data_IF_052864147902
#
_entry.id   IF_052864147902
#
_cell.length_a   1.000
_cell.length_b   1.000
_cell.length_c   1.000
_cell.angle_alpha   90.00
_cell.angle_beta   90.00
_cell.angle_gamma   90.00
#
_symmetry.space_group_name_H-M   'P 1'
#
loop_
_entity.id
_entity.type
_entity.pdbx_description
1 polymer ?
#
# COMPACT_ATOMS: atom_id res chain seq x y z
N UNK A 1 -5.15 -6.17 -7.40
CA UNK A 1 -6.23 -5.79 -6.97
C UNK A 1 -7.11 -6.01 -6.26
N UNK A 2 -7.76 -4.84 -5.07
CA UNK A 2 -8.23 -5.06 -4.36
C UNK A 2 -9.84 -5.21 -4.35
N UNK A 3 -10.37 -4.97 -5.77
CA UNK A 3 -12.00 -5.34 -6.20
C UNK A 3 -11.61 -6.97 -6.93
N UNK A 4 -12.39 -7.82 -6.25
CA UNK A 4 -12.02 -9.10 -6.36
C UNK A 4 -12.30 -8.95 -8.24
N UNK A 5 -11.35 -9.66 -9.27
CA UNK A 5 -12.07 -9.86 -10.71
C UNK A 5 -13.00 -10.28 -11.04
N UNK A 6 -13.97 -9.11 -11.49
CA UNK A 6 -14.78 -9.12 -12.15
C UNK A 6 -14.05 -9.53 -13.63
N UNK A 7 -13.88 -10.42 -14.11
CA UNK A 7 -13.09 -10.88 -15.33
C UNK A 7 -13.45 -9.89 -16.42
N UNK A 8 -12.85 -8.83 -17.39
CA UNK A 8 -13.45 -9.14 -18.86
C UNK A 8 -13.10 -10.50 -19.56
N UNK A 9 -14.50 -10.83 -19.84
CA UNK A 9 -14.75 -11.77 -20.75
C UNK A 9 -13.46 -11.76 -22.35
N UNK A 10 -12.64 -13.14 -22.42
CA UNK A 10 -11.91 -12.87 -23.17
C UNK A 10 -10.43 -13.98 -23.17
N UNK A 11 -10.91 -15.53 -22.78
CA UNK A 11 -9.94 -16.70 -23.21
C UNK A 11 -10.63 -17.37 -23.54
N UNK A 12 -11.06 -17.52 -24.59
CA UNK A 12 -11.23 -19.46 -25.47
C UNK A 12 -9.84 -19.89 -25.40
N UNK A 13 -9.59 -21.28 -24.63
CA UNK A 13 -9.04 -21.92 -24.92
C UNK A 13 -8.83 -22.87 -26.47
N UNK A 14 -8.66 -22.24 -27.48
CA UNK A 14 -8.43 -23.01 -28.90
C UNK A 14 -7.32 -23.98 -28.79
N UNK A 15 -7.45 -25.22 -28.71
CA UNK A 15 -6.68 -26.69 -28.90
C UNK A 15 -6.80 -26.75 -30.53
N UNK A 16 -5.64 -26.33 -31.55
CA UNK A 16 -6.24 -27.03 -32.94
C UNK A 16 -4.81 -27.64 -33.12
N UNK A 17 -4.55 -28.52 -33.08
CA UNK A 17 -3.71 -29.77 -33.81
C UNK A 17 -3.68 -29.53 -34.89
N UNK A 18 -2.58 -28.93 -35.99
CA UNK A 18 -2.15 -29.88 -37.46
C UNK A 18 -1.07 -29.66 -37.76
N UNK A 19 -0.57 -30.65 -38.04
CA UNK A 19 0.44 -30.87 -39.48
C UNK A 19 1.82 -30.19 -40.20
N UNK A 20 2.99 -30.71 -39.96
CA UNK A 20 3.99 -30.60 -40.43
C UNK A 20 3.78 -30.72 -42.11
N UNK A 21 4.54 -29.72 -42.57
CA UNK A 21 4.92 -29.97 -44.49
C UNK A 21 5.92 -29.17 -44.19
N UNK A 22 7.50 -29.35 -44.69
CA UNK A 22 8.91 -29.28 -45.01
C UNK A 22 9.02 -28.43 -46.11
N UNK A 23 10.07 -28.48 -46.65
CA UNK A 23 10.92 -27.43 -47.72
C UNK A 23 10.31 -26.55 -48.39
N UNK A 24 11.16 -25.72 -49.05
CA UNK A 24 12.54 -25.36 -49.53
C UNK A 24 13.40 -24.20 -49.06
N UNK A 25 14.42 -23.96 -48.93
CA UNK A 25 15.21 -23.10 -48.86
C UNK A 25 15.24 -21.75 -49.40
N UNK A 26 15.58 -20.65 -49.06
CA UNK A 26 15.90 -19.44 -50.32
C UNK A 26 17.29 -18.38 -49.31
N UNK A 27 18.22 -18.30 -49.67
CA UNK A 27 19.66 -17.77 -49.25
C UNK A 27 19.37 -16.15 -49.73
N UNK A 28 19.12 -15.52 -48.86
CA UNK A 28 19.53 -13.94 -49.11
C UNK A 28 20.17 -13.22 -47.72
N UNK A 29 21.43 -13.08 -47.81
CA UNK A 29 22.68 -12.96 -47.03
C UNK A 29 22.20 -10.53 -48.00
N UNK A 30 22.05 -10.25 -46.81
CA UNK A 30 22.05 -9.28 -46.56
C UNK A 30 22.14 -8.24 -44.73
N UNK A 31 23.38 -8.40 -44.27
CA UNK A 31 23.26 -6.64 -43.74
C UNK A 31 22.40 -6.60 -42.50
N UNK A 32 23.40 -6.52 -41.25
CA UNK A 32 22.95 -6.22 -39.86
C UNK A 32 21.64 -5.59 -39.57
N UNK A 33 20.99 -5.57 -39.27
CA UNK A 33 20.33 -4.43 -37.93
C UNK A 33 20.63 -5.39 -36.48
N UNK A 34 21.54 -5.04 -35.60
CA UNK A 34 21.69 -5.47 -34.37
C UNK A 34 20.80 -5.10 -33.87
N UNK A 35 19.50 -5.82 -33.50
CA UNK A 35 18.57 -5.91 -32.60
C UNK A 35 19.10 -5.21 -31.32
N UNK A 36 18.94 -4.33 -31.12
CA UNK A 36 19.58 -4.11 -29.83
C UNK A 36 18.59 -4.89 -28.61
N UNK A 37 19.67 -4.86 -27.84
CA UNK A 37 19.12 -5.50 -26.38
C UNK A 37 18.68 -4.86 -25.73
N UNK A 38 17.41 -4.37 -25.67
CA UNK A 38 17.04 -2.96 -24.54
C UNK A 38 17.14 -3.58 -23.54
N UNK A 39 17.98 -2.84 -23.07
CA UNK A 39 18.44 -2.90 -21.67
C UNK A 39 17.57 -3.48 -20.59
N UNK A 40 17.83 -4.74 -20.59
CA UNK A 40 17.14 -5.36 -19.01
C UNK A 40 17.10 -4.41 -18.08
N UNK A 41 17.67 -3.67 -17.90
CA UNK A 41 18.76 -3.03 -16.48
C UNK A 41 17.79 -1.30 -16.73
N UNK A 42 16.71 -1.06 -17.75
CA UNK A 42 16.25 0.13 -17.68
C UNK A 42 14.98 -0.36 -16.50
N UNK A 43 14.25 -1.68 -16.47
CA UNK A 43 12.96 -1.75 -15.50
C UNK A 43 13.33 -2.27 -14.06
N UNK A 44 14.61 -2.10 -13.93
CA UNK A 44 14.70 -2.04 -12.17
C UNK A 44 14.29 -0.89 -11.62
N UNK A 45 13.31 -1.60 -10.47
CA UNK A 45 13.06 0.42 -9.32
C UNK A 45 14.46 0.60 -8.60
N UNK A 46 14.37 2.08 -8.90
CA UNK A 46 15.17 2.48 -7.27
C UNK A 46 15.24 2.12 -6.26
N UNK A 47 16.35 2.03 -5.30
CA UNK A 47 16.46 1.62 -3.89
C UNK A 47 16.97 3.01 -2.90
N UNK A 48 15.86 3.81 -2.54
CA UNK A 48 14.62 3.60 -1.90
C UNK A 48 14.20 4.06 -3.27
N UNK A 49 12.66 3.73 -3.27
CA UNK A 49 11.81 3.37 -4.20
C UNK A 49 11.58 5.44 -4.38
N UNK A 50 11.28 6.05 -3.27
CA UNK A 50 10.93 7.25 -3.19
C UNK A 50 11.19 8.01 -1.84
N UNK A 51 11.48 8.94 -2.32
CA UNK A 51 11.73 10.16 -0.82
C UNK A 51 11.35 11.09 -1.00
N UNK A 52 9.97 11.87 -0.49
CA UNK A 52 9.14 13.14 -0.54
C UNK A 52 10.23 14.32 -0.25
N UNK A 53 10.05 15.17 -1.51
CA UNK A 53 11.14 16.69 -1.45
C UNK A 53 10.85 17.78 -0.38
N UNK A 54 9.44 17.76 0.18
CA UNK A 54 8.93 18.26 1.02
C UNK A 54 9.04 18.50 2.46
N UNK A 55 8.94 17.19 2.93
CA UNK A 55 9.24 17.09 4.14
C UNK A 55 9.59 16.04 4.68
N UNK A 56 10.30 14.97 3.47
CA UNK A 56 11.44 13.71 4.19
C UNK A 56 10.57 13.30 4.52
N UNK A 57 9.34 12.64 4.88
CA UNK A 57 8.24 12.07 5.40
C UNK A 57 7.30 11.01 4.76
N UNK A 58 7.75 10.52 3.65
CA UNK A 58 7.23 9.62 3.03
C UNK A 58 7.11 8.62 4.03
N UNK A 59 5.31 8.11 4.23
CA UNK A 59 4.97 6.96 5.01
C UNK A 59 3.55 6.15 4.42
N UNK A 60 3.14 5.09 5.29
CA UNK A 60 1.54 4.50 4.86
C UNK A 60 1.43 4.75 3.11
N UNK A 61 1.92 4.07 2.55
CA UNK A 61 1.37 4.42 1.05
C UNK A 61 0.40 3.52 0.42
N UNK A 62 -0.31 4.33 -0.08
CA UNK A 62 -1.26 3.41 -1.05
C UNK A 62 -1.19 3.98 -2.52
N UNK A 63 -1.17 2.70 -3.59
CA UNK A 63 -1.27 2.72 -4.79
C UNK A 63 -2.53 2.72 -5.74
N UNK A 64 -2.47 3.23 -6.54
CA UNK A 64 -3.62 2.94 -7.36
C UNK A 64 -3.11 3.79 -8.99
N UNK A 65 -4.48 2.96 -9.53
CA UNK A 65 -4.34 3.37 -11.22
C UNK A 65 -4.84 4.19 -11.25
N UNK A 66 -4.29 5.62 -12.13
CA UNK A 66 -5.32 7.11 -12.75
C UNK A 66 -5.67 6.69 -13.84
N UNK A 67 -7.15 5.69 -14.37
CA UNK A 67 -7.18 5.85 -15.49
C UNK A 67 -7.40 6.67 -16.37
N UNK A 68 -7.73 8.02 -16.03
CA UNK A 68 -7.86 9.02 -16.57
C UNK A 68 -6.47 9.49 -17.25
N UNK A 69 -5.88 9.52 -16.29
CA UNK A 69 -4.30 10.12 -16.12
C UNK A 69 -3.60 9.29 -16.68
N UNK A 70 -3.68 7.99 -16.97
CA UNK A 70 -3.07 7.01 -17.46
C UNK A 70 -1.77 6.59 -16.86
N UNK A 71 -2.06 7.33 -15.47
CA UNK A 71 -0.95 7.02 -14.78
C UNK A 71 -0.72 6.13 -13.21
N UNK A 72 0.16 5.91 -12.59
CA UNK A 72 0.01 5.34 -11.24
C UNK A 72 0.34 6.54 -10.28
N UNK A 73 -0.66 6.37 -9.42
CA UNK A 73 -0.75 7.71 -8.20
C UNK A 73 -0.20 7.04 -6.83
N UNK A 74 0.39 7.35 -5.70
CA UNK A 74 1.46 7.04 -4.68
C UNK A 74 0.54 8.09 -3.89
N UNK A 75 -0.60 8.10 -2.91
CA UNK A 75 -0.94 8.39 -1.80
C UNK A 75 -0.06 8.37 -0.31
N UNK A 76 -0.07 9.21 0.56
CA UNK A 76 1.23 8.93 1.43
C UNK A 76 0.84 9.93 2.40
N UNK A 77 1.24 9.66 3.95
CA UNK A 77 1.45 9.86 4.94
C UNK A 77 2.68 11.19 4.48
N UNK A 78 2.34 12.22 4.72
CA UNK A 78 3.83 13.26 4.41
C UNK A 78 4.02 13.69 5.92
N UNK A 79 4.66 12.79 6.76
CA UNK A 79 5.00 13.17 8.08
C UNK A 79 6.21 14.84 8.05
N UNK A 80 6.31 15.36 8.97
CA UNK A 80 6.73 16.42 8.81
C UNK A 80 8.06 16.26 9.31
N UNK A 81 8.87 15.30 9.01
CA UNK A 81 10.39 14.81 9.73
C UNK A 81 11.29 15.92 9.62
N UNK A 82 11.28 16.86 8.86
CA UNK A 82 12.89 17.83 8.35
C UNK A 82 11.89 19.39 9.02
N UNK A 83 11.01 19.29 10.18
CA UNK A 83 10.28 20.67 10.23
C UNK A 83 10.64 20.82 11.64
N UNK A 84 11.73 21.96 11.79
CA UNK A 84 12.55 22.24 13.13
C UNK A 84 11.33 22.66 13.80
N UNK A 85 11.57 22.28 15.71
CA UNK A 85 11.04 22.79 16.93
C UNK A 85 9.79 22.34 17.10
N UNK A 86 9.73 21.16 16.54
CA UNK A 86 8.38 20.18 16.56
C UNK A 86 8.91 19.35 17.86
N UNK A 87 7.52 18.97 19.10
CA UNK A 87 7.93 18.63 20.12
C UNK A 87 7.28 17.24 20.32
N UNK A 88 7.64 16.22 20.83
CA UNK A 88 7.47 14.68 20.76
C UNK A 88 7.04 14.19 19.56
N UNK A 89 5.37 13.88 19.24
CA UNK A 89 4.79 13.66 18.04
C UNK A 89 4.06 14.40 17.40
N UNK A 90 4.49 15.72 17.59
CA UNK A 90 3.64 16.89 16.71
C UNK A 90 3.92 16.45 15.04
N UNK A 91 5.41 16.04 14.95
CA UNK A 91 5.89 15.80 13.45
C UNK A 91 5.10 15.19 12.84
N UNK A 92 4.45 13.88 13.61
CA UNK A 92 3.13 12.53 12.98
C UNK A 92 2.38 13.44 12.64
N UNK A 93 1.64 14.83 13.29
CA UNK A 93 0.54 15.51 13.03
C UNK A 93 0.81 16.84 12.56
N UNK A 94 -0.57 17.25 11.81
CA UNK A 94 -0.43 18.11 10.84
C UNK A 94 0.43 18.13 9.46
N UNK A 95 -0.19 16.99 9.41
CA UNK A 95 -0.11 15.72 7.93
C UNK A 95 -0.89 15.72 7.13
N UNK A 96 -0.69 16.62 6.11
CA UNK A 96 -1.10 16.18 4.33
C UNK A 96 -1.18 14.52 3.72
N UNK A 97 -2.35 14.24 3.06
CA UNK A 97 -1.84 13.54 2.66
C UNK A 97 -1.18 14.03 0.84
N UNK A 98 0.17 13.16 0.79
CA UNK A 98 1.18 13.72 -0.62
C UNK A 98 0.22 13.04 -1.51
N UNK A 99 0.55 13.11 -3.03
CA UNK A 99 0.67 12.50 -3.78
C UNK A 99 1.79 12.36 -4.72
N UNK A 100 2.16 11.17 -4.65
CA UNK A 100 3.45 11.38 -6.00
C UNK A 100 3.33 9.93 -7.24
N UNK A 101 3.38 10.43 -8.64
CA UNK A 101 3.08 10.11 -9.89
C UNK A 101 4.08 9.28 -10.29
N UNK A 102 3.76 7.91 -11.09
CA UNK A 102 4.39 7.51 -12.11
C UNK A 102 3.74 6.80 -13.04
N UNK A 103 5.08 6.99 -14.38
CA UNK A 103 4.32 6.21 -15.64
C UNK A 103 4.02 4.87 -15.79
N UNK A 104 5.27 4.31 -14.68
CA UNK A 104 6.32 2.74 -15.17
C UNK A 104 5.87 2.26 -13.71
N UNK A 105 5.65 2.74 -12.99
CA UNK A 105 5.79 2.10 -11.43
C UNK A 105 6.74 1.71 -10.56
N UNK A 106 8.33 2.39 -11.03
CA UNK A 106 9.26 2.50 -10.43
C UNK A 106 9.47 3.82 -10.36
N UNK A 107 9.52 4.95 -11.24
CA UNK A 107 10.18 6.21 -10.84
C UNK A 107 9.08 7.18 -10.72
N UNK A 108 9.17 7.89 -9.77
CA UNK A 108 8.25 8.37 -8.83
C UNK A 108 8.34 9.76 -8.58
N UNK A 109 7.72 10.62 -9.09
CA UNK A 109 7.45 12.67 -8.94
C UNK A 109 6.74 12.85 -7.82
N UNK A 110 6.91 13.56 -7.38
CA UNK A 110 6.38 14.49 -6.89
C UNK A 110 4.79 15.46 -6.83
N UNK A 111 3.86 14.97 -7.11
CA UNK A 111 2.66 15.71 -7.69
C UNK A 111 1.89 16.77 -7.02
N UNK A 112 1.46 16.77 -6.36
CA UNK A 112 0.94 18.05 -5.14
C UNK A 112 0.22 17.07 -4.13
N UNK A 113 -0.23 17.92 -2.95
CA UNK A 113 -0.89 17.26 -1.92
C UNK A 113 -2.49 17.09 -2.30
N UNK A 114 -3.07 16.16 -1.71
CA UNK A 114 -4.35 15.61 -2.58
C UNK A 114 -5.13 17.08 -1.68
N UNK A 115 -6.38 17.23 -1.68
CA UNK A 115 -6.91 18.32 -1.81
C UNK A 115 -8.22 17.67 -0.76
N UNK A 116 -8.21 18.36 0.05
CA UNK A 116 -10.00 18.03 0.89
C UNK A 116 -10.76 18.80 1.09
N UNK A 117 -12.18 18.40 0.60
CA UNK A 117 -13.44 19.67 0.91
C UNK A 117 -14.30 18.70 1.79
N UNK A 118 -14.22 19.89 2.96
CA UNK A 118 -15.58 19.41 3.94
C UNK A 118 -15.08 20.49 5.27
N UNK A 119 -16.18 20.58 5.94
CA UNK A 119 -16.08 21.66 6.97
C UNK A 119 -15.50 20.91 8.06
N UNK A 120 -15.69 19.36 8.58
CA UNK A 120 -14.98 18.70 9.41
C UNK A 120 -13.55 18.41 9.16
N UNK A 121 -12.85 18.36 7.89
CA UNK A 121 -11.36 17.98 7.09
C UNK A 121 -10.90 18.56 8.49
N UNK A 122 -9.36 18.08 9.18
CA UNK A 122 -8.81 18.26 10.05
C UNK A 122 -7.32 18.49 9.29
N UNK A 123 -6.57 19.11 10.27
CA UNK A 123 -5.15 19.40 9.64
C UNK A 123 -4.34 18.24 9.79
N UNK A 124 -4.58 17.04 10.24
CA UNK A 124 -4.04 15.64 10.19
C UNK A 124 -4.77 14.70 9.61
N UNK A 125 -3.42 14.01 8.56
CA UNK A 125 -4.41 12.85 8.34
C UNK A 125 -3.69 11.65 8.15
N UNK A 126 -3.68 10.58 8.32
CA UNK A 126 -2.59 9.05 8.25
C UNK A 126 -3.17 8.15 7.36
N UNK A 127 -2.29 7.63 6.92
CA UNK A 127 -2.47 6.04 6.39
C UNK A 127 -4.06 5.92 5.01
N UNK A 128 -3.97 7.30 4.05
CA UNK A 128 -4.60 6.70 2.83
C UNK A 128 -4.93 4.91 2.62
N UNK A 129 -6.35 4.52 2.28
CA UNK A 129 -6.66 3.90 1.63
C UNK A 129 -7.28 4.21 0.48
N UNK A 130 -7.40 3.84 -0.40
CA UNK A 130 -8.19 4.21 -1.91
C UNK A 130 -8.05 3.25 -2.71
N UNK A 131 -9.47 2.89 -2.37
CA UNK A 131 -10.70 1.70 -2.92
C UNK A 131 -11.20 1.81 -4.82
N UNK A 132 -11.55 1.49 -5.42
CA UNK A 132 -11.70 1.76 -7.05
C UNK A 132 -13.03 1.11 -7.36
N UNK A 133 -14.56 1.56 -7.32
CA UNK A 133 -15.57 0.89 -7.54
C UNK A 133 -16.02 1.69 -8.67
N UNK A 134 -16.91 0.68 -9.36
CA UNK A 134 -17.86 1.77 -10.68
C UNK A 134 -17.63 3.26 -10.92
N UNK A 135 -16.05 3.16 -11.68
CA UNK A 135 -15.78 4.37 -11.95
C UNK A 135 -15.73 5.22 -11.12
N UNK A 136 -15.68 5.41 -9.53
CA UNK A 136 -15.38 6.38 -8.65
C UNK A 136 -14.27 5.37 -7.76
N UNK A 137 -13.62 6.70 -6.93
CA UNK A 137 -12.51 6.36 -6.13
C UNK A 137 -12.87 6.53 -4.52
N UNK A 138 -13.12 5.93 -3.71
CA UNK A 138 -13.34 6.38 -2.39
C UNK A 138 -11.86 6.00 -1.63
N UNK A 139 -11.64 7.16 -0.50
CA UNK A 139 -10.84 6.82 0.25
C UNK A 139 -10.98 6.99 1.86
N UNK A 140 -10.43 6.35 2.08
CA UNK A 140 -10.84 5.97 4.15
C UNK A 140 -9.20 5.86 4.44
N UNK A 141 -9.13 7.04 5.48
CA UNK A 141 -8.13 8.09 6.19
C UNK A 141 -8.05 7.77 7.68
N UNK A 142 -7.61 7.95 8.27
CA UNK A 142 -7.22 8.52 9.56
C UNK A 142 -7.75 9.46 9.76
N UNK A 143 -8.09 10.27 10.55
CA UNK A 143 -8.04 11.62 10.57
C UNK A 143 -7.89 11.99 12.30
N UNK A 144 -7.21 12.89 12.50
CA UNK A 144 -6.95 13.56 14.29
C UNK A 144 -7.57 14.42 14.47
N UNK A 145 -8.25 15.82 15.13
CA UNK A 145 -8.28 16.73 14.96
C UNK A 145 -7.58 17.88 15.79
N UNK A 146 -6.49 17.65 15.44
CA UNK A 146 -5.26 18.34 15.60
C UNK A 146 -3.93 18.10 15.38
N UNK A 147 -3.05 19.04 15.99
CA UNK A 147 -1.51 18.96 16.15
C UNK A 147 -1.57 19.08 17.88
N UNK A 148 -0.73 17.75 17.92
CA UNK A 148 -0.45 17.58 19.49
C UNK A 148 1.06 16.89 19.76
N UNK A 149 1.44 17.06 20.75
CA UNK A 149 3.09 16.95 21.60
C UNK A 149 2.55 15.05 21.45
N UNK A 150 1.64 14.23 22.31
CA UNK A 150 1.02 13.07 22.27
C UNK A 150 0.48 12.42 21.85
N UNK A 151 -0.34 10.82 22.56
CA UNK A 151 -1.04 10.20 21.50
C UNK A 151 -2.21 10.37 22.32
N UNK A 152 -2.82 11.07 22.96
CA UNK A 152 -3.53 11.11 23.80
C UNK A 152 -4.96 11.88 23.63
N UNK A 153 -5.57 11.65 22.24
CA UNK A 153 -6.05 12.27 21.52
C UNK A 153 -7.43 11.58 20.61
N UNK A 154 -8.34 11.90 19.95
CA UNK A 154 -9.12 10.85 19.47
C UNK A 154 -8.73 10.55 17.98
N UNK A 155 -9.14 10.14 17.34
CA UNK A 155 -8.68 9.66 15.77
C UNK A 155 -9.57 8.78 15.28
N UNK A 156 -10.31 8.82 14.26
CA UNK A 156 -11.42 8.27 13.21
C UNK A 156 -11.23 8.21 12.27
N UNK A 157 -11.85 7.27 11.43
CA UNK A 157 -11.58 6.92 10.08
C UNK A 157 -12.68 7.27 9.29
N UNK A 158 -12.35 8.57 8.18
CA UNK A 158 -13.16 9.50 7.53
C UNK A 158 -13.64 8.79 6.14
N UNK A 159 -14.30 9.30 5.18
CA UNK A 159 -14.80 8.44 3.95
C UNK A 159 -14.92 9.82 3.15
N UNK A 160 -14.50 9.36 2.32
CA UNK A 160 -14.19 10.92 0.69
C UNK A 160 -14.12 10.23 -0.22
N UNK A 161 -14.63 10.73 -1.31
CA UNK A 161 -14.83 10.24 -2.52
C UNK A 161 -13.89 11.33 -3.49
N UNK A 162 -13.32 11.11 -4.78
CA UNK A 162 -13.18 11.38 -5.83
C UNK A 162 -13.59 11.24 -7.03
N UNK A 163 -13.23 12.19 -8.41
CA UNK A 163 -13.83 11.54 -9.85
C UNK A 163 -11.97 11.88 -10.11
N UNK A 164 -11.06 12.50 -9.59
CA UNK A 164 -9.76 12.79 -10.05
C UNK A 164 -8.66 12.35 -9.39
N UNK A 165 -8.94 11.74 -8.56
CA UNK A 165 -8.15 11.19 -7.40
C UNK A 165 -6.88 12.52 -6.77
N UNK A 166 -7.34 13.68 -6.97
CA UNK A 166 -6.33 15.24 -6.49
C UNK A 166 -7.57 15.80 -5.83
N UNK A 167 -9.06 15.38 -6.33
CA UNK A 167 -9.84 16.45 -4.74
C UNK A 167 -10.93 15.39 -4.17
N UNK A 168 -10.70 15.76 -3.10
CA UNK A 168 -11.58 14.66 -2.46
C UNK A 168 -13.04 15.34 -1.90
N UNK A 169 -14.25 14.48 -1.59
CA UNK A 169 -15.03 15.12 -0.92
C UNK A 169 -15.52 14.08 -0.02
N UNK A 170 -15.30 15.19 1.56
CA UNK A 170 -15.88 14.13 2.38
C UNK A 170 -17.24 13.63 2.23
N UNK A 171 -17.23 12.36 2.53
CA UNK A 171 -18.68 11.65 2.54
C UNK A 171 -19.16 11.20 3.90
N UNK A 172 -18.39 10.59 4.93
CA UNK A 172 -18.87 10.69 6.33
C UNK A 172 -17.43 10.02 7.09
N UNK A 173 -17.58 10.28 8.62
CA UNK A 173 -16.82 9.88 9.81
C UNK A 173 -17.32 8.58 10.28
N UNK A 174 -16.38 7.45 9.61
CA UNK A 174 -17.33 5.92 10.30
C UNK A 174 -17.47 5.95 11.64
N UNK A 175 -18.75 5.30 12.03
CA UNK A 175 -19.35 4.99 13.09
C UNK A 175 -18.34 3.37 13.67
N UNK A 176 -17.44 3.41 14.52
CA UNK A 176 -16.86 2.26 14.67
C UNK A 176 -16.72 1.80 15.83
N UNK A 177 -16.27 1.33 16.61
CA UNK A 177 -16.26 0.42 18.04
C UNK A 177 -15.73 1.68 18.84
N UNK A 178 -15.05 2.63 18.58
CA UNK A 178 -14.35 3.71 19.08
C UNK A 178 -14.13 4.76 18.40
N UNK A 179 -13.70 6.24 19.12
CA UNK A 179 -12.81 7.44 18.70
C UNK A 179 -11.38 6.80 18.94
N UNK A 180 -10.82 5.69 18.61
CA UNK A 180 -9.37 5.40 18.93
C UNK A 180 -8.87 4.46 17.87
N UNK A 181 -9.24 4.52 16.82
CA UNK A 181 -9.35 3.80 15.64
C UNK A 181 -8.48 4.67 14.40
N UNK A 182 -7.55 3.65 13.76
CA UNK A 182 -6.48 4.07 12.73
C UNK A 182 -6.61 3.15 11.09
N UNK A 183 -6.40 3.61 10.15
CA UNK A 183 -5.40 2.24 9.31
C UNK A 183 -6.61 1.52 8.83
N UNK A 184 -7.14 2.07 7.73
CA UNK A 184 -8.30 1.44 7.05
C UNK A 184 -7.76 0.92 6.05
N UNK A 185 -8.51 -0.36 5.24
CA UNK A 185 -8.08 -1.05 4.33
C UNK A 185 -9.17 -2.12 3.96
N UNK A 186 -9.69 -1.35 2.53
CA UNK A 186 -10.89 -2.16 1.76
C UNK A 186 -10.69 -3.25 0.64
N UNK A 187 -11.70 -4.33 1.07
CA UNK A 187 -11.66 -5.42 0.31
C UNK A 187 -12.63 -5.82 -0.30
N UNK A 188 -13.52 -5.86 -1.91
CA UNK A 188 -14.44 -6.80 -1.83
C UNK A 188 -14.42 -8.04 -1.47
N UNK A 189 -15.82 -8.52 -0.80
CA UNK A 189 -16.23 -10.07 -0.52
C UNK A 189 -16.80 -10.32 -1.29
N UNK A 190 -16.04 -12.03 -1.29
CA UNK A 190 -16.06 -13.34 -1.96
C UNK A 190 -18.00 -12.97 -2.66
N UNK A 191 -19.27 -13.04 -1.28
CA UNK A 191 -20.61 -12.83 -1.28
C UNK A 191 -21.02 -11.51 -1.91
N UNK A 192 -20.67 -10.32 -2.34
CA UNK A 192 -20.64 -9.21 -2.72
C UNK A 192 -20.63 -8.51 -1.40
N UNK A 193 -21.13 -6.93 -1.75
CA UNK A 193 -20.73 -6.23 -0.76
C UNK A 193 -18.76 -5.85 -0.40
N UNK A 194 -18.64 -5.00 0.78
CA UNK A 194 -17.45 -4.76 1.32
C UNK A 194 -16.87 -4.80 2.56
N UNK A 195 -15.32 -5.42 2.73
CA UNK A 195 -15.20 -5.28 4.45
C UNK A 195 -13.78 -4.37 4.47
N UNK A 196 -13.70 -3.54 5.51
CA UNK A 196 -12.96 -2.49 5.91
C UNK A 196 -12.55 -3.16 7.40
N UNK A 197 -11.16 -3.44 7.00
CA UNK A 197 -10.34 -3.99 8.07
C UNK A 197 -9.95 -2.38 8.75
N UNK A 198 -9.71 -2.44 10.22
CA UNK A 198 -8.82 -1.36 10.92
C UNK A 198 -8.31 -1.95 11.95
N UNK A 199 -7.44 -0.82 12.95
CA UNK A 199 -6.62 -0.96 13.92
C UNK A 199 -7.45 -0.40 15.24
N UNK A 200 -7.91 -0.91 16.17
CA UNK A 200 -8.72 -0.61 16.90
C UNK A 200 -7.50 -0.14 18.33
N UNK A 201 -7.03 0.74 18.71
CA UNK A 201 -5.98 1.09 19.45
C UNK A 201 -5.94 0.83 21.23
N UNK A 202 -7.69 1.12 21.08
CA UNK A 202 -7.94 1.01 22.87
C UNK A 202 -7.71 -0.87 23.54
N UNK A 203 -8.40 -2.03 22.55
CA UNK A 203 -8.22 -3.11 22.82
C UNK A 203 -6.65 -3.65 22.09
N UNK A 204 -5.51 -2.77 22.46
CA UNK A 204 -4.30 -3.51 22.30
C UNK A 204 -3.30 -3.29 20.95
N UNK A 205 -4.13 -2.54 19.90
CA UNK A 205 -3.71 -2.54 18.25
C UNK A 205 -4.61 -4.18 17.72
N UNK A 206 -5.60 -4.16 18.06
CA UNK A 206 -5.96 -4.97 17.38
C UNK A 206 -6.94 -4.86 16.04
N UNK A 207 -6.60 -5.42 15.26
CA UNK A 207 -7.58 -5.81 14.01
C UNK A 207 -9.14 -6.30 14.18
N UNK A 208 -9.33 -4.80 13.63
CA UNK A 208 -11.03 -4.98 13.74
C UNK A 208 -11.89 -5.04 12.19
N UNK A 209 -12.97 -5.13 12.02
CA UNK A 209 -13.37 -5.01 10.86
C UNK A 209 -14.89 -4.95 10.39
N UNK A 210 -15.55 -3.84 9.79
CA UNK A 210 -16.74 -3.94 9.48
C UNK A 210 -17.20 -3.90 7.92
N UNK A 211 -18.50 -4.28 7.62
CA UNK A 211 -18.55 -4.49 6.52
C UNK A 211 -19.88 -3.52 5.73
N UNK A 212 -19.69 -3.34 4.29
CA UNK A 212 -20.58 -2.37 3.70
C UNK A 212 -21.38 -2.97 2.19
N UNK A 213 -22.69 -2.57 1.69
CA UNK A 213 -23.10 -3.15 0.99
C UNK A 213 -22.49 -1.85 -0.25
N UNK A 214 -22.42 -0.58 -0.16
CA UNK A 214 -22.30 0.30 -0.78
C UNK A 214 -21.17 1.36 -0.89
N UNK A 215 -20.11 1.14 0.15
CA UNK A 215 -19.02 1.97 0.41
C UNK A 215 -19.25 2.98 1.26
N UNK A 216 -20.37 3.17 1.61
CA UNK A 216 -20.91 4.46 2.25
C UNK A 216 -21.40 4.31 3.53
N UNK A 217 -22.34 3.24 3.65
CA UNK A 217 -23.01 2.54 5.06
C UNK A 217 -21.93 1.82 5.45
N UNK A 218 -21.59 1.59 6.80
CA UNK A 218 -21.01 0.88 7.00
C UNK A 218 -21.07 -0.03 8.65
N UNK A 219 -20.92 -0.73 8.78
CA UNK A 219 -21.30 -1.28 10.27
C UNK A 219 -20.08 -2.57 11.05
N UNK A 220 -19.81 -2.04 11.99
CA UNK A 220 -19.06 -2.46 12.92
C UNK A 220 -19.33 -3.95 12.76
N UNK A 221 -18.31 -5.07 13.12
CA UNK A 221 -18.43 -6.35 13.30
C UNK A 221 -17.89 -7.10 14.09
N UNK A 222 -17.15 -6.46 15.09
CA UNK A 222 -16.05 -6.35 16.29
C UNK A 222 -14.44 -6.82 15.58
N UNK A 223 -14.27 -7.40 16.53
CA UNK A 223 -12.69 -7.70 16.32
C UNK A 223 -12.46 -9.03 15.17
N UNK A 224 -11.45 -8.58 14.03
CA UNK A 224 -11.02 -10.42 13.34
C UNK A 224 -10.62 -11.28 14.15
N UNK A 225 -10.40 -12.21 14.05
CA UNK A 225 -9.57 -13.19 14.58
C UNK A 225 -8.51 -13.51 14.18
N UNK A 226 -7.90 -12.77 14.03
CA UNK A 226 -6.21 -12.57 14.27
C UNK A 226 -5.34 -13.25 15.37
N UNK A 227 -4.24 -14.11 15.47
CA UNK A 227 -3.81 -14.20 16.72
C UNK A 227 -2.54 -12.94 17.33
N UNK A 228 -2.06 -12.03 16.37
CA UNK A 228 -1.43 -10.91 16.93
C UNK A 228 -2.18 -9.69 16.85
N UNK A 229 -0.83 -8.72 16.98
CA UNK A 229 -1.85 -6.86 16.95
C UNK A 229 -0.78 -6.37 16.80
N UNK A 230 -1.10 -5.26 15.82
CA UNK A 230 -0.03 -4.41 15.25
C UNK A 230 -0.99 -3.09 13.71
N UNK A 231 -0.59 -2.46 12.93
CA UNK A 231 -1.48 -1.54 12.56
C UNK A 231 -1.10 -1.43 11.41
N UNK A 232 -1.67 -0.76 10.41
CA UNK A 232 -1.53 -0.61 8.74
C UNK A 232 -1.58 -2.08 8.43
N UNK A 233 -3.18 -2.81 8.24
CA UNK A 233 -3.47 -3.93 7.76
C UNK A 233 -3.67 -3.62 6.78
N UNK A 234 -3.35 -4.86 5.38
CA UNK A 234 -3.36 -4.62 3.97
C UNK A 234 -3.96 -6.13 3.65
N UNK A 235 -5.32 -5.90 2.79
CA UNK A 235 -5.74 -6.96 2.36
C UNK A 235 -5.83 -7.06 0.88
N UNK A 236 -5.69 -8.05 0.23
CA UNK A 236 -5.72 -8.27 -1.02
C UNK A 236 -6.09 -9.92 -1.36
N UNK A 237 -6.48 -9.96 -2.85
CA UNK A 237 -6.22 -11.57 -2.88
C UNK A 237 -5.39 -11.94 -4.20
N UNK A 238 -4.34 -13.24 -4.08
CA UNK A 238 -3.76 -13.40 -4.96
C UNK A 238 -3.44 -15.01 -4.46
N UNK A 239 -3.12 -15.61 -5.69
CA UNK A 239 -2.46 -17.08 -5.52
C UNK A 239 -3.70 -17.95 -4.98
N UNK A 240 -5.39 -17.71 -5.11
CA UNK A 240 -6.01 -18.55 -4.31
C UNK A 240 -6.87 -18.09 -2.87
N UNK A 241 -5.79 -16.97 -2.47
CA UNK A 241 -6.64 -16.84 -1.10
C UNK A 241 -6.06 -15.11 -0.66
N UNK A 242 -7.00 -14.54 0.31
CA UNK A 242 -7.28 -13.30 1.04
C UNK A 242 -5.56 -13.47 1.88
N UNK A 243 -5.12 -12.66 1.11
CA UNK A 243 -3.65 -12.21 2.31
C UNK A 243 -4.13 -10.84 3.38
N UNK A 244 -3.75 -11.23 4.45
CA UNK A 244 -3.82 -10.21 5.17
C UNK A 244 -2.26 -9.57 5.57
N UNK A 245 -1.61 -8.15 5.23
CA UNK A 245 -0.18 -7.98 5.90
C UNK A 245 -0.31 -7.11 6.97
N UNK A 246 -0.08 -7.09 8.12
CA UNK A 246 -0.17 -6.22 9.85
C UNK A 246 1.32 -5.74 9.97
N UNK A 247 1.21 -4.25 9.77
CA UNK A 247 2.93 -3.69 11.07
C UNK A 247 2.56 -4.51 12.63
N UNK A 248 3.63 -4.80 12.50
CA UNK A 248 3.78 -5.89 14.34
C UNK A 248 4.97 -4.84 14.55
N UNK A 249 5.26 -4.00 14.31
CA UNK A 249 6.81 -3.45 15.06
C UNK A 249 7.74 -4.13 15.06
N UNK A 250 7.95 -5.22 14.32
CA UNK A 250 9.00 -6.05 14.44
C UNK A 250 9.12 -6.90 13.36
N UNK A 251 8.57 -5.67 11.72
CA UNK A 251 8.33 -6.25 10.43
C UNK A 251 7.00 -7.11 10.41
N UNK A 252 6.54 -7.23 9.42
CA UNK A 252 5.07 -7.59 8.92
C UNK A 252 4.84 -8.91 9.30
N UNK A 253 3.69 -9.24 10.04
CA UNK A 253 2.89 -10.57 9.55
C UNK A 253 2.20 -10.66 8.85
N UNK A 254 2.14 -11.80 8.56
CA UNK A 254 1.50 -12.25 7.09
C UNK A 254 -0.04 -13.11 7.72
N UNK A 255 -0.97 -12.95 7.11
CA UNK A 255 -2.02 -13.80 7.33
C UNK A 255 -2.88 -14.00 5.71
N UNK A 256 -3.24 -15.24 6.10
CA UNK A 256 -4.23 -15.68 4.79
C UNK A 256 -5.45 -16.45 5.47
N UNK A 257 -6.37 -16.41 4.44
CA UNK A 257 -8.24 -16.85 4.72
C UNK A 257 -8.42 -17.06 3.52
N UNK A 258 -9.47 -18.07 3.32
CA UNK A 258 -10.24 -18.55 2.18
C UNK A 258 -11.51 -17.81 2.23
N UNK A 259 -12.23 -17.34 2.72
CA UNK A 259 -13.14 -16.36 3.60
C UNK A 259 -13.39 -15.06 4.03
N UNK A 260 -12.25 -14.60 4.07
CA UNK A 260 -12.18 -13.09 4.82
C UNK A 260 -12.49 -13.27 6.35
N UNK A 261 -13.18 -14.47 7.14
CA UNK A 261 -13.43 -14.74 8.37
C UNK A 261 -12.27 -15.33 9.48
N UNK A 262 -11.72 -16.52 8.77
CA UNK A 262 -10.51 -17.20 9.74
C UNK A 262 -9.57 -17.32 8.91
N UNK A 263 -8.59 -17.03 9.74
CA UNK A 263 -7.24 -16.71 9.38
C UNK A 263 -6.39 -17.47 9.87
N UNK A 264 -5.36 -17.93 9.30
CA UNK A 264 -3.99 -18.41 9.63
C UNK A 264 -2.73 -17.66 9.43
N UNK A 265 -2.31 -17.56 10.79
CA UNK A 265 -0.94 -16.72 10.71
C UNK A 265 0.30 -17.57 9.49
N UNK A 266 1.08 -16.50 9.45
CA UNK A 266 2.62 -17.24 8.69
C UNK A 266 3.54 -17.08 10.16
N UNK A 267 4.17 -18.30 10.10
CA UNK A 267 5.29 -18.43 11.01
C UNK A 267 7.13 -17.37 10.73
N UNK A 268 7.02 -16.40 11.67
CA UNK A 268 7.54 -15.24 11.20
C UNK A 268 6.79 -13.71 10.53
N UNK A 269 7.70 -13.04 10.00
CA UNK A 269 7.62 -11.78 10.05
C UNK A 269 8.47 -11.67 8.99
N UNK A 270 7.83 -11.11 7.74
CA UNK A 270 8.27 -10.39 6.27
C UNK A 270 9.06 -8.92 6.79
N UNK A 271 10.33 -8.93 6.06
CA UNK A 271 11.16 -7.52 6.41
C UNK A 271 11.68 -7.38 8.10
N UNK A 272 11.37 -8.42 8.69
CA UNK A 272 11.97 -7.83 9.81
C UNK A 272 13.41 -8.03 10.17
N UNK A 273 14.18 -8.30 9.43
CA UNK A 273 15.75 -8.61 9.49
C UNK A 273 15.89 -7.07 8.75
N UNK A 274 16.90 -6.47 8.78
CA UNK A 274 17.70 -5.28 7.88
C UNK A 274 18.10 -5.35 6.47
N UNK A 275 17.41 -4.76 5.50
CA UNK A 275 18.14 -5.07 4.37
C UNK A 275 19.66 -4.47 4.09
N UNK A 276 20.21 -4.30 2.99
CA UNK A 276 21.56 -4.36 2.22
C UNK A 276 21.44 -2.67 1.45
N UNK A 277 20.27 -2.45 0.81
CA UNK A 277 19.81 -1.66 -0.39
C UNK A 277 20.02 -0.34 0.16
N UNK A 278 20.47 0.19 -0.12
CA UNK A 278 20.40 2.06 0.51
C UNK A 278 18.88 2.19 1.14
N UNK A 279 19.13 2.93 2.52
CA UNK A 279 18.34 3.53 3.40
C UNK A 279 17.01 2.21 3.85
N UNK A 280 17.65 1.08 3.42
CA UNK A 280 16.68 -0.12 3.55
C UNK A 280 17.31 -0.97 4.87
N UNK A 281 18.08 -0.80 5.76
CA UNK A 281 18.58 -1.30 6.58
C UNK A 281 18.02 -1.18 8.12
N UNK A 282 16.81 -0.91 8.06
CA UNK A 282 16.06 -1.15 9.34
C UNK A 282 14.75 -2.44 9.00
N UNK A 283 13.60 -2.18 10.14
CA UNK A 283 12.13 -2.98 9.87
C UNK A 283 11.56 -2.04 8.81
N UNK A 284 11.06 -3.27 7.71
CA UNK A 284 10.07 -2.57 6.85
C UNK A 284 8.99 -2.48 7.94
N UNK A 285 8.01 -1.21 7.60
CA UNK A 285 6.39 -0.59 8.36
C UNK A 285 5.70 -0.50 6.98
N UNK A 286 4.41 -0.64 7.67
CA UNK A 286 2.85 0.07 7.31
C UNK A 286 3.24 -0.47 5.48
N UNK A 287 2.43 -1.11 4.95
CA UNK A 287 2.76 -1.18 3.65
C UNK A 287 1.67 -1.40 2.82
N UNK A 288 1.51 -1.30 1.50
CA UNK A 288 0.39 -1.66 0.60
C UNK A 288 1.07 -2.55 -0.03
N UNK A 289 -0.15 -3.31 -1.18
CA UNK A 289 0.27 -4.06 -2.08
C UNK A 289 -0.48 -4.19 -3.46
N UNK A 290 0.34 -4.10 -4.39
CA UNK A 290 0.17 -4.21 -6.51
C UNK A 290 0.20 -5.41 -6.39
N UNK A 291 -1.16 -5.89 -6.47
CA UNK A 291 -1.15 -7.17 -7.65
C UNK A 291 -1.35 -6.76 -8.95
N UNK A 292 -0.48 -7.06 -9.97
CA UNK A 292 -0.30 -6.55 -11.44
C UNK A 292 0.21 -7.82 -12.05
N UNK A 293 -0.44 -8.51 -13.47
CA UNK A 293 -0.30 -9.31 -14.43
C UNK A 293 0.11 -10.41 -13.98
N UNK A 294 -0.61 -10.88 -12.42
CA UNK A 294 0.36 -11.77 -11.73
C UNK A 294 1.27 -12.20 -10.78
N UNK A 295 1.78 -11.06 -10.48
CA UNK A 295 2.72 -10.23 -10.04
C UNK A 295 2.36 -10.13 -8.53
N UNK A 296 3.10 -9.64 -7.43
CA UNK A 296 2.68 -8.78 -6.01
C UNK A 296 3.82 -8.33 -6.06
N UNK A 297 3.24 -7.06 -5.52
CA UNK A 297 4.70 -6.18 -5.26
C UNK A 297 3.91 -5.37 -3.87
N UNK A 298 4.92 -5.33 -2.82
CA UNK A 298 4.89 -4.95 -1.53
C UNK A 298 5.50 -3.60 -1.32
N UNK A 299 5.33 -2.67 -1.59
CA UNK A 299 5.22 -1.07 -1.39
C UNK A 299 5.51 -0.82 0.11
N UNK A 300 6.55 -0.66 1.07
CA UNK A 300 6.60 -0.51 2.50
C UNK A 300 7.36 1.16 3.02
N UNK A 301 7.47 1.45 4.10
CA UNK A 301 8.07 2.33 4.14
C UNK A 301 9.29 2.45 5.37
N UNK A 302 10.54 3.03 5.36
CA UNK A 302 11.82 2.50 6.64
C UNK A 302 11.90 3.76 6.87
N UNK A 303 12.25 4.05 8.44
CA UNK A 303 13.13 5.37 9.11
C UNK A 303 14.54 4.85 8.80
N UNK A 304 15.09 5.46 8.11
CA UNK A 304 16.81 4.94 7.44
C UNK A 304 17.90 5.22 8.77
N UNK A 305 17.46 6.38 9.16
CA UNK A 305 18.00 6.95 10.59
C UNK A 305 17.79 5.87 11.79
N UNK A 306 16.81 5.66 11.82
CA UNK A 306 16.44 4.95 13.45
C UNK A 306 16.94 3.51 13.21
N UNK A 307 18.65 3.28 13.62
CA UNK A 307 19.55 2.62 13.93
C UNK A 307 19.86 2.05 15.37
N UNK A 308 20.37 0.87 15.25
CA UNK A 308 20.42 0.54 16.91
C UNK A 308 21.17 1.39 18.11
N UNK A 309 22.48 2.61 17.57
CA UNK A 309 23.30 3.08 18.28
C UNK A 309 22.28 4.45 18.55
N UNK A 310 21.33 4.74 17.92
CA UNK A 310 20.70 5.94 18.09
C UNK A 310 19.54 5.80 19.06
N UNK A 311 19.03 4.93 19.73
CA UNK A 311 17.84 4.60 19.82
C UNK A 311 17.28 5.46 20.96
N UNK A 312 16.28 5.77 21.33
CA UNK A 312 15.58 7.21 21.80
C UNK A 312 16.25 8.03 21.44
N UNK A 313 16.74 8.54 20.11
CA UNK A 313 17.09 10.03 19.76
C UNK A 313 15.52 10.17 18.52
N UNK A 314 15.32 11.42 18.64
CA UNK A 314 14.31 12.14 18.46
C UNK A 314 14.51 13.25 17.50
N UNK A 315 14.80 13.50 16.21
CA UNK A 315 15.33 14.51 15.30
C UNK A 315 15.19 14.20 13.70
N UNK A 316 15.25 14.93 13.28
CA UNK A 316 14.86 14.92 11.46
C UNK A 316 15.88 13.91 11.15
N UNK A 317 16.70 12.77 11.58
CA UNK A 317 17.62 12.04 10.90
C UNK A 317 16.49 10.89 11.25
N UNK A 318 15.94 10.60 12.72
CA UNK A 318 15.57 9.61 13.08
C UNK A 318 14.14 9.70 12.67
N UNK A 319 13.31 10.45 12.32
CA UNK A 319 11.94 10.73 11.77
C UNK A 319 11.62 10.84 10.42
N UNK A 320 13.02 11.60 9.63
CA UNK A 320 12.78 10.91 8.03
C UNK A 320 12.67 9.79 7.81
N UNK A 321 11.34 9.35 6.58
CA UNK A 321 11.35 8.32 6.21
C UNK A 321 11.44 8.36 4.46
N UNK A 322 11.14 6.71 4.13
CA UNK A 322 11.35 6.67 2.55
C UNK A 322 10.76 5.32 2.16
N UNK A 323 9.76 5.42 0.73
CA UNK A 323 9.28 4.24 0.35
C UNK A 323 9.91 3.31 -0.30
N UNK A 324 9.95 2.30 0.02
CA UNK A 324 10.62 0.78 -0.65
C UNK A 324 9.69 -0.14 -1.65
N UNK A 325 10.05 -0.94 -2.24
CA UNK A 325 9.68 -1.90 -2.56
C UNK A 325 9.86 -3.65 -2.90
N UNK A 326 9.43 -4.35 -3.22
CA UNK A 326 10.41 -5.79 -2.72
C UNK A 326 9.00 -6.44 -3.85
N UNK A 327 9.20 -7.66 -4.14
CA UNK A 327 7.82 -8.42 -5.16
C UNK A 327 7.79 -9.49 -3.74
N UNK A 328 6.66 -9.80 -3.95
CA UNK A 328 6.36 -11.20 -3.02
C UNK A 328 6.32 -12.02 -3.83
N UNK A 329 6.58 -13.20 -3.50
CA UNK A 329 6.74 -14.55 -3.89
C UNK A 329 5.98 -15.57 -3.36
N UNK A 330 4.92 -16.43 -3.71
CA UNK A 330 4.23 -17.15 -3.02
C UNK A 330 5.02 -18.58 -3.25
N UNK A 331 5.57 -19.05 -2.49
CA UNK A 331 5.93 -20.67 -2.04
C UNK A 331 5.20 -21.68 -2.08
N UNK A 332 3.94 -21.59 -2.55
CA UNK A 332 3.15 -22.82 -2.24
C UNK A 332 2.03 -22.89 -0.89
N UNK A 333 2.43 -22.21 0.26
CA UNK A 333 2.15 -22.19 1.76
C UNK A 333 2.10 -20.57 1.72
N UNK A 334 2.84 -19.86 1.78
CA UNK A 334 3.39 -18.48 2.13
C UNK A 334 3.89 -17.80 1.53
N UNK A 335 3.41 -16.65 2.05
CA UNK A 335 4.52 -15.56 1.26
C UNK A 335 5.91 -15.03 1.66
N UNK A 336 6.49 -14.85 0.93
CA UNK A 336 8.05 -14.79 0.73
C UNK A 336 8.71 -13.18 0.03
N UNK A 337 9.47 -12.69 0.38
CA UNK A 337 9.80 -11.62 -0.04
C UNK A 337 11.65 -11.59 -0.24
N UNK A 338 12.65 -11.06 -0.68
CA UNK A 338 13.42 -10.85 -1.10
C UNK A 338 13.90 -9.11 -1.14
N UNK A 339 13.90 -8.58 -0.36
CA UNK A 339 14.61 -6.86 -0.54
C UNK A 339 15.54 -6.50 -0.81
N UNK A 340 16.66 -7.57 -1.06
CA UNK A 340 18.35 -7.18 -1.85
C UNK A 340 17.52 -7.68 -2.93
N UNK A 341 16.71 -8.34 -3.44
CA UNK A 341 16.69 -8.89 -4.92
C UNK A 341 16.15 -7.30 -5.57
N UNK A 342 16.92 -7.04 -7.26
CA UNK A 342 16.57 -6.17 -8.11
C UNK A 342 15.28 -6.55 -8.27
N UNK A 343 14.14 -5.35 -7.98
CA UNK A 343 12.76 -5.37 -8.38
C UNK A 343 12.49 -4.68 -10.15
N UNK A 344 12.04 -5.48 -10.61
CA UNK A 344 11.30 -5.05 -12.07
C UNK A 344 10.25 -4.82 -12.11
N UNK A 345 9.94 -3.39 -12.50
CA UNK A 345 8.76 -3.22 -12.87
C UNK A 345 8.54 -2.29 -14.15
N UNK A 346 7.39 -2.94 -15.05
CA UNK A 346 7.03 -2.51 -15.92
C UNK A 346 5.49 -2.46 -16.51
N UNK A 347 4.94 -1.59 -15.89
CA UNK A 347 3.34 -1.63 -15.74
C UNK A 347 2.74 -0.65 -16.70
#
# INVERSE_FOLDING_TARGET
MKELNAHPAGYERKYAVRLIVAVVSCVCVLFGCDTANMDASTAVAPQPLYQDPVYDGAADPSIVWDKQGQRWLMFYTNRRANVAGLQGVEWVHGTPISIATSKNGREWDYLQDAQFNGSVVTETLWAPDVFVHNDQYHMYLTMVPGIFDNWSHPRTIAHFTSADLLSWTYQSTLKLNTEKVIDADVIAKPDGGFRLFYNDEPDGKSIYFADSEDLYDWQDKGKAALSSRGEGPVVFYWQGWFWMIVDAWRGLSVYRSADLDSWQQQSGYLLSEPGKGEQDGVIGQHPDVVVQDGRAFLFYFTHPGKILSNEGTDDASTRRSVIQVTELEFDGQWLQTDRDQPVTIDW
#
